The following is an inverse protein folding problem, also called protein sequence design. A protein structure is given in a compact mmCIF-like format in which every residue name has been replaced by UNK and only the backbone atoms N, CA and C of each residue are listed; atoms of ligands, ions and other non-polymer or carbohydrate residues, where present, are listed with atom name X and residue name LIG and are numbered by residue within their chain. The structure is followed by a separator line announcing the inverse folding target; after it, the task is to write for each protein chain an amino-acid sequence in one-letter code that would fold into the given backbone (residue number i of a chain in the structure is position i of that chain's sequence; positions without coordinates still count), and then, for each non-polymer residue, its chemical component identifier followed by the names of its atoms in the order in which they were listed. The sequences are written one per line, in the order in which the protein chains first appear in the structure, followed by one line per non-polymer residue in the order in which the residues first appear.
data_IF_060144686832
#
_entry.id   IF_060144686832
#
_cell.length_a   1.000
_cell.length_b   1.000
_cell.length_c   1.000
_cell.angle_alpha   90.00
_cell.angle_beta   90.00
_cell.angle_gamma   90.00
#
_symmetry.space_group_name_H-M   'P 1'
#
loop_
_entity.id
_entity.type
_entity.pdbx_description
1 polymer ?
2 non-polymer ?
3 water ?
#
# COMPACT_ATOMS: atom_id res chain seq x y z
N UNK A 24 -7.71 -17.26 9.93
CA UNK A 24 -8.15 -17.23 8.55
C UNK A 24 -7.99 -15.78 8.12
N UNK A 25 -7.32 -15.01 8.95
CA UNK A 25 -7.00 -13.61 8.62
C UNK A 25 -5.83 -13.58 7.69
N UNK A 26 -5.70 -12.45 6.97
CA UNK A 26 -4.60 -12.31 6.02
C UNK A 26 -3.58 -11.35 6.58
N UNK A 27 -2.31 -11.58 6.22
CA UNK A 27 -1.23 -10.63 6.42
C UNK A 27 -0.67 -10.48 5.02
N UNK A 28 -0.89 -9.29 4.42
CA UNK A 28 -0.58 -9.11 2.99
C UNK A 28 0.64 -8.26 2.91
N UNK A 29 1.69 -8.77 2.27
CA UNK A 29 2.98 -8.06 2.28
C UNK A 29 3.29 -7.62 0.89
N UNK A 30 3.35 -6.29 0.64
CA UNK A 30 3.87 -5.88 -0.68
C UNK A 30 5.38 -5.89 -0.64
N UNK A 31 6.00 -6.35 -1.72
CA UNK A 31 7.47 -6.45 -1.86
C UNK A 31 7.86 -5.59 -3.07
N UNK A 32 8.75 -4.60 -2.87
CA UNK A 32 9.14 -3.68 -3.97
C UNK A 32 10.39 -4.23 -4.69
N UNK A 33 10.31 -4.41 -6.01
CA UNK A 33 11.44 -5.03 -6.71
C UNK A 33 12.58 -4.03 -6.89
N UNK A 34 12.36 -2.79 -6.55
CA UNK A 34 13.44 -1.81 -6.70
C UNK A 34 14.21 -1.62 -5.41
N UNK A 35 13.81 -2.25 -4.32
CA UNK A 35 14.50 -2.00 -3.03
C UNK A 35 15.90 -2.62 -3.03
N UNK A 36 16.15 -3.49 -4.00
CA UNK A 36 17.46 -4.17 -4.07
C UNK A 36 18.53 -3.15 -4.46
N UNK A 37 18.13 -2.03 -5.00
CA UNK A 37 19.12 -1.01 -5.43
C UNK A 37 19.44 0.00 -4.36
N UNK A 38 18.81 -0.11 -3.18
CA UNK A 38 19.13 0.84 -2.11
C UNK A 38 20.49 0.51 -1.55
N UNK A 39 21.23 1.56 -1.22
CA UNK A 39 22.65 1.34 -0.87
C UNK A 39 22.84 0.73 0.50
N UNK A 40 24.00 0.09 0.71
CA UNK A 40 24.34 -0.33 2.08
C UNK A 40 23.32 -1.21 2.76
N UNK A 41 22.95 -0.82 3.99
CA UNK A 41 22.06 -1.67 4.76
C UNK A 41 20.64 -1.54 4.26
N UNK A 42 20.39 -0.62 3.33
CA UNK A 42 19.02 -0.50 2.77
C UNK A 42 18.74 -1.59 1.71
N UNK A 43 19.77 -2.22 1.16
CA UNK A 43 19.52 -3.25 0.13
C UNK A 43 18.60 -4.34 0.63
N UNK A 44 17.51 -4.58 -0.13
CA UNK A 44 16.56 -5.60 0.29
C UNK A 44 16.14 -6.34 -0.96
N UNK A 45 16.40 -7.64 -0.96
CA UNK A 45 16.07 -8.52 -2.07
C UNK A 45 15.10 -9.66 -1.70
N UNK A 46 14.88 -10.58 -2.65
CA UNK A 46 13.92 -11.64 -2.40
C UNK A 46 14.27 -12.41 -1.17
N UNK A 47 15.57 -12.60 -1.02
CA UNK A 47 16.06 -13.42 0.06
C UNK A 47 15.87 -12.79 1.46
N UNK A 48 15.55 -11.51 1.47
CA UNK A 48 15.28 -10.81 2.73
C UNK A 48 13.82 -10.89 3.20
N UNK A 49 12.93 -11.35 2.34
CA UNK A 49 11.52 -11.44 2.73
C UNK A 49 11.32 -12.46 3.86
N UNK A 50 10.69 -12.05 4.98
CA UNK A 50 10.42 -12.98 6.07
C UNK A 50 9.13 -13.72 5.79
N UNK A 51 9.23 -14.72 4.92
CA UNK A 51 8.03 -15.28 4.28
C UNK A 51 7.01 -15.77 5.28
N UNK A 52 7.46 -16.44 6.33
CA UNK A 52 6.46 -16.98 7.27
C UNK A 52 5.73 -15.95 8.12
N UNK A 53 6.07 -14.66 8.00
CA UNK A 53 5.31 -13.65 8.69
C UNK A 53 4.10 -13.20 7.87
N UNK A 54 4.01 -13.62 6.59
CA UNK A 54 2.95 -13.14 5.69
C UNK A 54 2.11 -14.32 5.26
N UNK A 55 0.87 -14.07 4.91
CA UNK A 55 0.05 -15.08 4.26
C UNK A 55 -0.02 -14.91 2.75
N UNK A 56 0.17 -13.67 2.25
CA UNK A 56 0.06 -13.34 0.84
C UNK A 56 1.14 -12.33 0.59
N UNK A 57 1.99 -12.60 -0.40
CA UNK A 57 3.12 -11.67 -0.68
C UNK A 57 3.00 -11.26 -2.14
N UNK A 58 3.19 -9.97 -2.44
CA UNK A 58 2.83 -9.42 -3.74
C UNK A 58 4.03 -8.70 -4.38
N UNK A 59 4.52 -9.24 -5.48
CA UNK A 59 5.71 -8.69 -6.14
C UNK A 59 5.32 -7.42 -6.90
N UNK A 60 5.92 -6.28 -6.58
CA UNK A 60 5.47 -5.01 -7.13
C UNK A 60 6.61 -4.35 -7.90
N UNK A 61 6.48 -3.90 -9.15
CA UNK A 61 5.26 -3.87 -9.96
C UNK A 61 5.62 -4.37 -11.34
N UNK A 62 4.63 -4.86 -12.05
CA UNK A 62 4.63 -4.90 -13.53
C UNK A 62 3.70 -3.81 -14.00
N UNK A 63 3.73 -3.52 -15.30
CA UNK A 63 2.98 -2.42 -15.90
C UNK A 63 2.18 -2.86 -17.10
N UNK A 64 1.71 -1.89 -17.86
CA UNK A 64 1.02 -2.17 -19.12
C UNK A 64 1.72 -1.39 -20.21
N UNK A 65 1.85 -1.98 -21.40
CA UNK A 65 2.46 -1.19 -22.49
C UNK A 65 1.49 -0.14 -23.01
N UNK A 66 2.01 0.95 -23.53
CA UNK A 66 1.17 2.04 -24.01
C UNK A 66 0.52 1.73 -25.35
N UNK A 67 1.18 0.93 -26.15
CA UNK A 67 0.77 0.73 -27.55
C UNK A 67 -0.02 -0.56 -27.79
N UNK A 68 0.27 -1.61 -27.03
CA UNK A 68 -0.23 -2.92 -27.36
C UNK A 68 -1.06 -3.51 -26.22
N UNK A 69 -1.11 -2.78 -25.10
CA UNK A 69 -1.89 -3.25 -23.93
C UNK A 69 -1.45 -4.60 -23.41
N UNK A 70 -0.16 -4.89 -23.50
CA UNK A 70 0.39 -6.11 -22.95
C UNK A 70 1.03 -5.85 -21.60
N UNK A 71 1.27 -6.91 -20.86
CA UNK A 71 2.10 -6.78 -19.64
C UNK A 71 3.46 -6.18 -19.97
N UNK A 72 3.83 -5.14 -19.23
CA UNK A 72 5.15 -4.51 -19.34
C UNK A 72 5.98 -5.00 -18.15
N UNK A 73 7.12 -5.64 -18.45
CA UNK A 73 8.09 -5.99 -17.41
C UNK A 73 8.99 -4.76 -17.23
N UNK A 74 8.97 -4.19 -16.02
CA UNK A 74 9.53 -2.88 -15.82
C UNK A 74 11.07 -2.95 -15.57
N UNK A 75 11.57 -4.04 -14.96
CA UNK A 75 13.05 -4.18 -14.81
C UNK A 75 13.45 -5.54 -15.28
N UNK A 76 13.50 -5.73 -16.61
CA UNK A 76 13.65 -7.11 -17.08
C UNK A 76 15.00 -7.74 -16.72
N UNK A 77 16.03 -6.91 -16.56
CA UNK A 77 17.31 -7.47 -16.10
C UNK A 77 17.20 -8.13 -14.73
N UNK A 78 16.42 -7.52 -13.83
CA UNK A 78 16.25 -8.12 -12.53
C UNK A 78 15.16 -9.20 -12.54
N UNK A 79 14.01 -8.83 -13.10
CA UNK A 79 12.79 -9.65 -12.95
C UNK A 79 12.87 -10.92 -13.77
N UNK A 80 13.58 -10.85 -14.90
CA UNK A 80 13.65 -12.02 -15.80
C UNK A 80 15.08 -12.54 -15.90
N UNK A 81 16.02 -11.69 -16.30
CA UNK A 81 17.43 -12.20 -16.51
C UNK A 81 18.08 -12.74 -15.23
N UNK A 82 17.87 -12.10 -14.07
CA UNK A 82 18.33 -12.59 -12.78
C UNK A 82 17.27 -13.38 -12.04
N UNK A 83 16.22 -13.75 -12.78
CA UNK A 83 15.19 -14.60 -12.21
C UNK A 83 14.45 -14.07 -11.02
N UNK A 84 14.24 -12.75 -10.96
CA UNK A 84 13.55 -12.20 -9.81
C UNK A 84 12.12 -12.78 -9.62
N UNK A 85 11.32 -12.81 -10.70
CA UNK A 85 9.94 -13.29 -10.51
C UNK A 85 9.95 -14.75 -10.05
N UNK A 86 10.77 -15.58 -10.70
CA UNK A 86 10.78 -17.00 -10.35
C UNK A 86 11.43 -17.33 -9.04
N UNK A 87 12.46 -16.57 -8.63
CA UNK A 87 12.94 -16.77 -7.27
C UNK A 87 11.89 -16.48 -6.22
N UNK A 88 11.10 -15.40 -6.52
CA UNK A 88 10.02 -15.06 -5.62
C UNK A 88 8.96 -16.15 -5.57
N UNK A 89 8.46 -16.58 -6.72
CA UNK A 89 7.39 -17.59 -6.66
C UNK A 89 7.87 -18.95 -6.15
N UNK A 90 9.13 -19.25 -6.41
CA UNK A 90 9.67 -20.53 -5.95
C UNK A 90 9.92 -20.51 -4.46
N UNK A 91 9.79 -19.34 -3.83
CA UNK A 91 9.65 -19.40 -2.35
C UNK A 91 8.54 -20.36 -1.81
N UNK A 92 7.55 -20.73 -2.63
CA UNK A 92 6.47 -21.58 -2.16
C UNK A 92 6.97 -23.00 -1.90
N UNK A 93 8.14 -23.34 -2.43
CA UNK A 93 8.67 -24.70 -2.24
C UNK A 93 8.90 -24.96 -0.78
N UNK A 94 9.50 -24.00 -0.10
CA UNK A 94 9.74 -24.12 1.34
C UNK A 94 8.64 -23.53 2.20
N UNK A 95 7.76 -22.75 1.57
CA UNK A 95 6.68 -22.10 2.31
C UNK A 95 5.33 -22.31 1.63
N UNK A 96 4.82 -23.55 1.65
CA UNK A 96 3.73 -23.85 0.71
C UNK A 96 2.37 -23.24 1.07
N UNK A 97 2.19 -22.76 2.28
CA UNK A 97 0.85 -22.25 2.61
C UNK A 97 0.67 -20.78 2.26
N UNK A 98 1.73 -20.19 1.72
CA UNK A 98 1.74 -18.72 1.38
C UNK A 98 1.42 -18.55 -0.12
N UNK A 99 0.71 -17.46 -0.49
CA UNK A 99 0.37 -17.20 -1.88
C UNK A 99 1.28 -16.10 -2.37
N UNK A 100 1.77 -16.24 -3.58
CA UNK A 100 2.72 -15.30 -4.18
C UNK A 100 2.09 -14.75 -5.42
N UNK A 101 1.71 -13.49 -5.40
CA UNK A 101 1.07 -12.90 -6.58
C UNK A 101 1.90 -11.72 -7.07
N UNK A 102 1.45 -11.08 -8.13
CA UNK A 102 2.14 -9.92 -8.75
C UNK A 102 1.19 -8.75 -8.79
N UNK A 103 1.70 -7.52 -8.63
CA UNK A 103 0.84 -6.31 -8.69
C UNK A 103 1.16 -5.58 -9.99
N UNK A 104 0.09 -5.13 -10.67
CA UNK A 104 0.25 -4.30 -11.90
C UNK A 104 -0.19 -2.89 -11.61
N UNK A 105 0.65 -1.90 -11.97
CA UNK A 105 0.26 -0.51 -11.79
C UNK A 105 1.25 0.16 -10.85
N UNK A 106 0.72 0.81 -9.82
CA UNK A 106 1.57 1.53 -8.84
C UNK A 106 1.69 2.97 -9.26
N UNK A 107 2.30 3.81 -8.39
CA UNK A 107 2.25 5.25 -8.69
C UNK A 107 3.12 5.63 -9.90
N UNK A 108 4.32 5.05 -10.00
CA UNK A 108 5.24 5.46 -11.07
C UNK A 108 4.74 5.11 -12.44
N UNK A 109 3.88 4.08 -12.55
CA UNK A 109 3.31 3.70 -13.82
C UNK A 109 2.40 4.73 -14.43
N UNK A 110 1.83 5.62 -13.62
CA UNK A 110 0.79 6.54 -14.03
C UNK A 110 -0.56 5.89 -14.24
N UNK A 111 -1.58 6.69 -14.52
CA UNK A 111 -2.91 6.13 -14.78
C UNK A 111 -3.31 6.15 -16.24
N UNK A 112 -2.69 7.02 -17.05
CA UNK A 112 -3.22 7.16 -18.42
C UNK A 112 -3.20 5.88 -19.25
N UNK A 113 -2.16 5.03 -19.09
CA UNK A 113 -2.07 3.80 -19.87
C UNK A 113 -3.17 2.83 -19.53
N UNK A 114 -3.62 2.91 -18.27
CA UNK A 114 -4.70 2.01 -17.80
C UNK A 114 -6.05 2.49 -18.30
N UNK A 115 -6.30 3.80 -18.27
CA UNK A 115 -7.55 4.34 -18.81
C UNK A 115 -7.64 3.98 -20.29
N UNK A 116 -6.47 4.09 -20.96
CA UNK A 116 -6.43 3.73 -22.39
C UNK A 116 -6.74 2.25 -22.59
N UNK A 117 -6.13 1.41 -21.77
CA UNK A 117 -6.29 -0.02 -21.93
C UNK A 117 -7.73 -0.47 -21.68
N UNK A 118 -8.44 0.16 -20.73
CA UNK A 118 -9.79 -0.32 -20.46
C UNK A 118 -10.85 0.29 -21.39
N UNK A 119 -10.42 1.23 -22.24
CA UNK A 119 -11.42 2.00 -23.02
C UNK A 119 -12.29 1.17 -23.97
N UNK A 120 -11.78 0.02 -24.42
CA UNK A 120 -12.55 -0.86 -25.31
C UNK A 120 -12.43 -2.32 -24.94
N UNK A 121 -13.43 -3.12 -25.26
CA UNK A 121 -13.36 -4.55 -25.06
C UNK A 121 -12.12 -5.17 -25.69
N UNK A 122 -11.80 -4.78 -26.92
CA UNK A 122 -10.66 -5.39 -27.62
C UNK A 122 -9.31 -5.17 -26.87
N UNK A 123 -9.12 -3.95 -26.34
CA UNK A 123 -7.87 -3.65 -25.63
C UNK A 123 -7.82 -4.34 -24.26
N UNK A 124 -8.98 -4.41 -23.61
CA UNK A 124 -9.03 -5.17 -22.36
C UNK A 124 -8.74 -6.61 -22.61
N UNK A 125 -9.26 -7.19 -23.68
CA UNK A 125 -9.03 -8.62 -23.90
C UNK A 125 -7.58 -8.88 -24.24
N UNK A 126 -6.94 -7.92 -24.93
CA UNK A 126 -5.50 -8.09 -25.22
C UNK A 126 -4.71 -8.15 -23.89
N UNK A 127 -5.07 -7.23 -22.98
CA UNK A 127 -4.39 -7.21 -21.68
C UNK A 127 -4.66 -8.49 -20.90
N UNK A 128 -5.92 -8.91 -20.82
CA UNK A 128 -6.27 -10.13 -20.10
C UNK A 128 -5.48 -11.35 -20.61
N UNK A 129 -5.41 -11.51 -21.92
CA UNK A 129 -4.65 -12.62 -22.44
C UNK A 129 -3.18 -12.53 -22.04
N UNK A 130 -2.65 -11.32 -22.14
CA UNK A 130 -1.24 -11.09 -21.77
C UNK A 130 -0.96 -11.47 -20.31
N UNK A 131 -1.88 -11.06 -19.44
CA UNK A 131 -1.79 -11.35 -17.98
C UNK A 131 -1.81 -12.83 -17.76
N UNK A 132 -2.73 -13.56 -18.41
CA UNK A 132 -2.83 -15.00 -18.18
C UNK A 132 -1.51 -15.71 -18.62
N UNK A 133 -0.97 -15.30 -19.77
CA UNK A 133 0.30 -15.88 -20.25
C UNK A 133 1.40 -15.61 -19.24
N UNK A 134 1.44 -14.38 -18.74
CA UNK A 134 2.48 -13.99 -17.77
C UNK A 134 2.40 -14.76 -16.45
N UNK A 135 1.18 -14.91 -15.89
CA UNK A 135 1.01 -15.60 -14.62
C UNK A 135 1.38 -17.05 -14.76
N UNK A 136 1.05 -17.64 -15.92
CA UNK A 136 1.55 -18.97 -16.17
C UNK A 136 3.08 -19.07 -16.33
N UNK A 137 3.68 -18.15 -17.07
CA UNK A 137 5.10 -18.21 -17.38
C UNK A 137 5.93 -18.16 -16.09
N UNK A 138 5.51 -17.29 -15.15
CA UNK A 138 6.32 -17.12 -13.92
C UNK A 138 5.77 -17.76 -12.65
N UNK A 139 4.71 -18.59 -12.80
CA UNK A 139 4.16 -19.39 -11.72
C UNK A 139 3.64 -18.54 -10.58
N UNK A 140 2.95 -17.45 -10.93
CA UNK A 140 2.27 -16.68 -9.91
C UNK A 140 0.89 -17.24 -9.55
N UNK A 141 0.42 -16.91 -8.35
CA UNK A 141 -0.89 -17.40 -7.83
C UNK A 141 -2.05 -16.45 -8.13
N UNK A 142 -1.78 -15.42 -8.91
CA UNK A 142 -2.81 -14.44 -9.20
C UNK A 142 -2.27 -13.02 -9.34
N UNK A 143 -3.21 -12.08 -9.41
CA UNK A 143 -2.87 -10.67 -9.77
C UNK A 143 -3.49 -9.75 -8.80
N UNK A 144 -2.72 -8.72 -8.40
CA UNK A 144 -3.26 -7.59 -7.65
C UNK A 144 -3.33 -6.37 -8.59
N UNK A 145 -4.49 -5.71 -8.65
CA UNK A 145 -4.65 -4.51 -9.51
C UNK A 145 -4.35 -3.27 -8.73
N UNK A 146 -3.38 -2.47 -9.21
CA UNK A 146 -3.02 -1.26 -8.50
C UNK A 146 -3.03 -0.07 -9.44
N UNK A 147 -4.08 0.08 -10.24
CA UNK A 147 -4.21 1.27 -11.08
C UNK A 147 -4.55 2.41 -10.16
N UNK A 148 -3.70 3.44 -10.16
CA UNK A 148 -3.95 4.66 -9.36
C UNK A 148 -4.20 5.80 -10.32
N UNK A 149 -5.46 6.19 -10.56
CA UNK A 149 -6.71 5.52 -10.13
C UNK A 149 -7.71 5.67 -11.28
N UNK A 150 -8.63 4.73 -11.45
CA UNK A 150 -9.71 4.94 -12.43
C UNK A 150 -10.51 6.20 -12.12
N UNK A 151 -10.77 7.01 -13.14
CA UNK A 151 -11.63 8.18 -12.93
C UNK A 151 -10.87 9.41 -12.47
N UNK A 152 -9.58 9.27 -12.15
CA UNK A 152 -8.80 10.38 -11.56
C UNK A 152 -8.27 11.31 -12.64
N UNK A 153 -8.80 12.52 -12.66
CA UNK A 153 -8.40 13.49 -13.69
C UNK A 153 -6.93 13.85 -13.56
N UNK A 154 -6.41 13.82 -12.33
CA UNK A 154 -5.02 14.13 -12.05
C UNK A 154 -4.06 12.98 -12.43
N UNK A 155 -4.64 11.87 -12.86
CA UNK A 155 -3.86 10.69 -13.21
C UNK A 155 -4.29 10.16 -14.58
N UNK A 156 -4.74 11.03 -15.48
CA UNK A 156 -4.99 10.59 -16.84
C UNK A 156 -6.28 9.83 -17.04
N UNK A 157 -7.18 9.91 -16.05
CA UNK A 157 -8.44 9.19 -16.10
C UNK A 157 -9.57 10.03 -16.61
N UNK A 158 -10.73 9.39 -16.71
CA UNK A 158 -11.95 10.11 -17.11
C UNK A 158 -13.16 9.33 -16.69
N UNK A 159 -14.34 9.87 -16.95
CA UNK A 159 -15.56 9.36 -16.28
C UNK A 159 -15.86 7.89 -16.55
N UNK A 160 -15.65 7.46 -17.82
CA UNK A 160 -16.04 6.12 -18.21
C UNK A 160 -15.16 5.06 -17.56
N UNK A 161 -14.05 5.50 -16.95
CA UNK A 161 -13.21 4.50 -16.29
C UNK A 161 -13.98 3.72 -15.22
N UNK A 162 -14.99 4.33 -14.57
CA UNK A 162 -15.60 3.60 -13.47
C UNK A 162 -16.28 2.31 -14.00
N UNK A 163 -17.03 2.44 -15.10
CA UNK A 163 -17.72 1.27 -15.59
C UNK A 163 -16.65 0.32 -16.20
N UNK A 164 -15.64 0.90 -16.87
CA UNK A 164 -14.79 0.06 -17.68
C UNK A 164 -13.75 -0.67 -16.81
N UNK A 165 -13.41 -0.08 -15.66
CA UNK A 165 -12.59 -0.83 -14.70
C UNK A 165 -13.36 -2.04 -14.16
N UNK A 166 -14.66 -1.85 -13.90
CA UNK A 166 -15.41 -2.98 -13.42
C UNK A 166 -15.45 -4.02 -14.51
N UNK A 167 -15.62 -3.60 -15.76
CA UNK A 167 -15.60 -4.62 -16.82
C UNK A 167 -14.27 -5.39 -16.88
N UNK A 168 -13.15 -4.68 -16.69
CA UNK A 168 -11.84 -5.34 -16.69
C UNK A 168 -11.81 -6.39 -15.59
N UNK A 169 -12.31 -6.01 -14.41
CA UNK A 169 -12.24 -6.93 -13.27
C UNK A 169 -13.09 -8.17 -13.57
N UNK A 170 -14.27 -7.94 -14.16
CA UNK A 170 -15.16 -9.07 -14.42
C UNK A 170 -14.52 -9.98 -15.46
N UNK A 171 -13.83 -9.36 -16.43
CA UNK A 171 -13.24 -10.16 -17.50
C UNK A 171 -12.00 -10.92 -17.00
N UNK A 172 -11.26 -10.30 -16.07
CA UNK A 172 -10.11 -11.01 -15.55
C UNK A 172 -10.57 -12.19 -14.74
N UNK A 173 -11.61 -11.98 -13.94
CA UNK A 173 -12.06 -13.08 -13.09
C UNK A 173 -12.52 -14.22 -13.99
N UNK A 174 -13.22 -13.88 -15.07
CA UNK A 174 -13.70 -14.98 -15.92
C UNK A 174 -12.54 -15.73 -16.57
N UNK A 175 -11.48 -14.99 -16.95
CA UNK A 175 -10.33 -15.66 -17.51
C UNK A 175 -9.65 -16.50 -16.47
N UNK A 176 -9.61 -16.00 -15.24
CA UNK A 176 -8.94 -16.78 -14.22
C UNK A 176 -9.71 -18.08 -13.94
N UNK A 177 -11.05 -17.99 -14.06
CA UNK A 177 -11.85 -19.20 -13.81
C UNK A 177 -11.57 -20.16 -14.95
N UNK A 178 -11.43 -19.63 -16.17
CA UNK A 178 -11.24 -20.56 -17.28
C UNK A 178 -9.90 -21.25 -17.17
N UNK A 179 -8.92 -20.57 -16.55
CA UNK A 179 -7.64 -21.22 -16.49
C UNK A 179 -7.66 -22.41 -15.53
N UNK A 180 -8.51 -22.34 -14.51
CA UNK A 180 -8.76 -23.47 -13.63
C UNK A 180 -7.69 -23.76 -12.62
N UNK A 181 -6.84 -22.75 -12.37
CA UNK A 181 -5.80 -22.90 -11.36
C UNK A 181 -6.10 -22.26 -10.01
N UNK A 182 -7.27 -21.67 -9.86
CA UNK A 182 -7.71 -21.06 -8.60
C UNK A 182 -7.00 -19.76 -8.30
N UNK A 183 -6.57 -19.06 -9.35
CA UNK A 183 -5.83 -17.81 -9.07
C UNK A 183 -6.70 -16.80 -8.41
N UNK A 184 -6.05 -16.02 -7.53
CA UNK A 184 -6.76 -14.90 -6.90
C UNK A 184 -6.62 -13.62 -7.72
N UNK A 185 -7.61 -12.76 -7.53
CA UNK A 185 -7.63 -11.42 -8.12
C UNK A 185 -7.95 -10.49 -6.99
N UNK A 186 -7.05 -9.50 -6.75
CA UNK A 186 -7.28 -8.58 -5.64
C UNK A 186 -7.05 -7.16 -6.16
N UNK A 187 -7.37 -6.16 -5.35
CA UNK A 187 -7.03 -4.78 -5.82
C UNK A 187 -6.61 -3.93 -4.65
N UNK A 188 -5.69 -2.99 -4.90
CA UNK A 188 -5.38 -1.96 -3.91
C UNK A 188 -6.21 -0.74 -4.22
N UNK A 189 -6.87 -0.19 -3.21
CA UNK A 189 -7.87 0.88 -3.42
C UNK A 189 -7.67 2.05 -2.45
N UNK A 190 -8.12 3.22 -2.85
CA UNK A 190 -8.01 4.40 -1.98
C UNK A 190 -9.14 4.52 -1.00
N UNK A 191 -9.08 5.44 -0.05
CA UNK A 191 -10.26 5.54 0.79
C UNK A 191 -11.00 6.85 0.78
N UNK A 192 -10.55 7.80 -0.03
CA UNK A 192 -11.26 9.08 -0.04
C UNK A 192 -12.55 8.90 -0.83
N UNK A 193 -13.64 9.49 -0.34
CA UNK A 193 -14.92 9.35 -0.97
C UNK A 193 -14.87 9.82 -2.41
N UNK A 194 -14.18 10.92 -2.71
CA UNK A 194 -14.24 11.39 -4.09
C UNK A 194 -13.60 10.40 -5.06
N UNK A 195 -12.57 9.71 -4.57
CA UNK A 195 -11.93 8.69 -5.39
C UNK A 195 -12.87 7.49 -5.57
N UNK A 196 -13.60 7.15 -4.52
CA UNK A 196 -14.57 6.06 -4.59
C UNK A 196 -15.66 6.36 -5.60
N UNK A 197 -16.22 7.57 -5.54
CA UNK A 197 -17.28 7.98 -6.44
C UNK A 197 -16.78 7.99 -7.87
N UNK A 198 -15.53 8.42 -8.07
CA UNK A 198 -15.05 8.55 -9.45
C UNK A 198 -14.59 7.26 -10.09
N UNK A 199 -14.18 6.28 -9.28
CA UNK A 199 -13.53 5.13 -9.86
C UNK A 199 -14.04 3.74 -9.56
N UNK A 200 -14.86 3.59 -8.51
CA UNK A 200 -15.08 2.25 -7.90
C UNK A 200 -16.55 1.91 -7.67
N UNK A 201 -17.06 0.97 -8.47
CA UNK A 201 -18.39 0.36 -8.23
C UNK A 201 -18.18 -0.65 -7.11
N UNK A 202 -18.38 -0.21 -5.88
CA UNK A 202 -17.93 -0.98 -4.71
C UNK A 202 -18.57 -2.37 -4.60
N UNK A 203 -19.91 -2.46 -4.61
CA UNK A 203 -20.44 -3.82 -4.37
C UNK A 203 -20.05 -4.82 -5.47
N UNK A 204 -20.04 -4.34 -6.71
CA UNK A 204 -19.72 -5.24 -7.84
C UNK A 204 -18.24 -5.63 -7.78
N UNK A 205 -17.41 -4.63 -7.51
CA UNK A 205 -15.97 -5.00 -7.35
C UNK A 205 -15.70 -5.96 -6.20
N UNK A 206 -16.32 -5.73 -5.03
CA UNK A 206 -16.03 -6.53 -3.85
C UNK A 206 -16.54 -7.95 -4.07
N UNK A 207 -17.59 -8.08 -4.88
CA UNK A 207 -17.99 -9.43 -5.27
C UNK A 207 -17.01 -10.20 -6.15
N UNK A 208 -16.31 -9.52 -7.08
CA UNK A 208 -15.40 -10.22 -7.97
C UNK A 208 -14.00 -10.47 -7.38
N UNK A 209 -13.65 -9.71 -6.35
CA UNK A 209 -12.26 -9.78 -5.88
C UNK A 209 -12.15 -10.62 -4.60
N UNK A 210 -11.02 -11.29 -4.41
CA UNK A 210 -10.77 -12.11 -3.21
C UNK A 210 -10.48 -11.29 -1.97
N UNK A 211 -9.92 -10.08 -2.18
CA UNK A 211 -9.57 -9.19 -1.08
C UNK A 211 -9.43 -7.79 -1.66
N UNK A 212 -9.73 -6.82 -0.80
CA UNK A 212 -9.63 -5.41 -1.13
C UNK A 212 -8.54 -4.89 -0.21
N UNK A 213 -7.41 -4.44 -0.78
CA UNK A 213 -6.27 -3.97 0.04
C UNK A 213 -6.42 -2.46 0.14
N UNK A 214 -6.90 -2.00 1.28
CA UNK A 214 -7.18 -0.59 1.42
C UNK A 214 -5.91 0.23 1.75
N UNK A 215 -5.62 1.23 0.90
CA UNK A 215 -4.43 2.06 1.10
C UNK A 215 -4.75 3.12 2.13
N UNK A 216 -4.81 2.68 3.38
CA UNK A 216 -5.17 3.56 4.49
C UNK A 216 -3.89 4.28 4.98
N UNK A 217 -3.32 5.06 4.07
CA UNK A 217 -2.08 5.80 4.31
C UNK A 217 -1.96 6.81 3.20
N UNK A 218 -0.94 7.67 3.29
CA UNK A 218 -0.91 8.86 2.41
C UNK A 218 -2.22 9.65 2.51
N UNK A 219 -2.78 9.70 3.72
CA UNK A 219 -4.04 10.45 3.89
C UNK A 219 -3.74 11.93 4.10
N UNK A 220 -2.50 12.24 4.45
CA UNK A 220 -1.98 13.63 4.53
C UNK A 220 -0.56 13.60 3.99
N UNK A 221 0.00 14.77 3.66
CA UNK A 221 1.33 14.80 3.05
C UNK A 221 1.57 16.16 2.45
N UNK A 222 2.74 16.37 1.88
CA UNK A 222 3.17 17.72 1.50
C UNK A 222 2.15 18.37 0.57
N UNK A 223 1.50 17.55 -0.25
CA UNK A 223 0.51 18.04 -1.23
C UNK A 223 -0.66 18.76 -0.58
N UNK A 224 -0.91 18.48 0.71
CA UNK A 224 -2.00 19.10 1.46
C UNK A 224 -1.68 20.49 2.01
N UNK A 225 -0.40 20.81 2.09
CA UNK A 225 0.02 22.12 2.52
C UNK A 225 0.09 22.36 4.01
N UNK A 226 0.07 21.28 4.82
CA UNK A 226 0.28 21.42 6.24
C UNK A 226 0.87 20.10 6.77
N UNK A 227 1.55 20.16 7.91
CA UNK A 227 2.17 18.94 8.49
C UNK A 227 1.12 18.15 9.22
N UNK A 228 1.12 16.81 9.03
CA UNK A 228 0.17 16.01 9.79
C UNK A 228 0.64 14.56 9.61
N UNK A 229 0.15 13.68 10.47
CA UNK A 229 0.42 12.23 10.33
C UNK A 229 -0.40 11.74 9.15
N UNK A 230 0.05 10.67 8.50
CA UNK A 230 -0.58 10.28 7.24
C UNK A 230 -1.45 9.03 7.33
N UNK A 231 -1.52 8.43 8.51
CA UNK A 231 -2.42 7.30 8.68
C UNK A 231 -3.23 7.42 9.97
N UNK A 232 -3.85 8.60 10.23
CA UNK A 232 -4.57 8.72 11.51
C UNK A 232 -5.73 7.74 11.60
N UNK A 233 -5.89 7.09 12.75
CA UNK A 233 -6.96 6.12 12.91
C UNK A 233 -8.31 6.75 13.08
N UNK A 234 -8.38 7.80 13.88
CA UNK A 234 -9.66 8.52 14.07
C UNK A 234 -9.54 10.01 13.75
N UNK A 235 -10.69 10.66 13.63
CA UNK A 235 -10.74 12.11 13.37
C UNK A 235 -10.10 12.96 14.45
N UNK A 236 -9.44 14.04 14.06
CA UNK A 236 -8.88 15.00 15.01
C UNK A 236 -9.75 16.23 14.88
N UNK A 237 -9.70 17.10 15.89
CA UNK A 237 -10.46 18.36 15.77
C UNK A 237 -10.13 19.19 14.53
N UNK A 238 -8.87 19.23 14.08
CA UNK A 238 -8.51 20.08 12.95
C UNK A 238 -8.98 19.53 11.60
N UNK A 239 -9.56 18.34 11.60
CA UNK A 239 -9.97 17.72 10.32
C UNK A 239 -11.32 18.34 9.88
N UNK A 240 -11.30 19.05 8.77
CA UNK A 240 -12.51 19.68 8.24
C UNK A 240 -12.67 19.59 6.72
N UNK A 241 -13.93 19.54 6.28
CA UNK A 241 -14.30 19.49 4.85
C UNK A 241 -13.55 18.19 4.49
N UNK A 242 -13.08 18.07 3.25
CA UNK A 242 -12.78 16.76 2.65
C UNK A 242 -11.85 15.93 3.52
N UNK A 243 -11.28 16.55 4.56
CA UNK A 243 -10.47 15.75 5.53
C UNK A 243 -11.28 15.19 6.69
N UNK A 244 -12.55 15.62 6.81
CA UNK A 244 -13.31 15.33 8.03
C UNK A 244 -13.37 13.82 8.26
N UNK A 245 -13.59 13.03 7.20
CA UNK A 245 -13.71 11.58 7.32
C UNK A 245 -12.51 10.84 6.72
N UNK A 246 -11.42 11.57 6.44
CA UNK A 246 -10.27 10.99 5.77
C UNK A 246 -9.32 10.47 6.85
N UNK A 247 -9.75 9.39 7.48
CA UNK A 247 -8.94 8.71 8.54
C UNK A 247 -9.26 7.25 8.39
N UNK A 248 -8.46 6.38 9.03
CA UNK A 248 -8.62 4.96 8.73
C UNK A 248 -9.98 4.38 9.19
N UNK A 249 -10.42 4.76 10.40
CA UNK A 249 -11.71 4.23 10.88
C UNK A 249 -12.85 4.63 9.96
N UNK A 250 -12.95 5.93 9.66
CA UNK A 250 -14.08 6.38 8.85
C UNK A 250 -13.98 5.93 7.41
N UNK A 251 -12.75 5.75 6.90
CA UNK A 251 -12.55 5.34 5.54
C UNK A 251 -12.97 3.87 5.35
N UNK A 252 -12.59 3.04 6.33
CA UNK A 252 -13.03 1.64 6.23
C UNK A 252 -14.56 1.53 6.42
N UNK A 253 -15.10 2.39 7.29
CA UNK A 253 -16.56 2.43 7.45
C UNK A 253 -17.22 2.86 6.12
N UNK A 254 -16.60 3.77 5.37
CA UNK A 254 -17.14 4.19 4.06
C UNK A 254 -17.18 3.01 3.11
N UNK A 255 -16.08 2.24 3.01
CA UNK A 255 -16.13 1.00 2.23
C UNK A 255 -17.27 0.04 2.64
N UNK A 256 -17.45 -0.15 3.94
CA UNK A 256 -18.61 -0.96 4.36
C UNK A 256 -19.94 -0.36 3.89
N UNK A 257 -20.09 0.95 4.08
CA UNK A 257 -21.35 1.69 3.80
C UNK A 257 -21.68 1.59 2.31
N UNK A 258 -20.64 1.58 1.47
CA UNK A 258 -20.86 1.50 0.04
C UNK A 258 -21.09 0.07 -0.44
N UNK A 259 -20.97 -0.91 0.46
CA UNK A 259 -21.39 -2.25 0.14
C UNK A 259 -20.33 -3.32 0.14
N UNK A 260 -19.14 -3.03 0.67
CA UNK A 260 -18.11 -4.10 0.70
C UNK A 260 -18.25 -4.89 2.01
N UNK A 261 -18.29 -6.23 1.93
CA UNK A 261 -18.38 -7.03 3.17
C UNK A 261 -17.15 -6.86 4.04
N UNK A 262 -17.33 -6.92 5.35
CA UNK A 262 -16.21 -6.73 6.26
C UNK A 262 -15.13 -7.75 6.03
N UNK A 263 -15.52 -8.96 5.65
CA UNK A 263 -14.55 -10.01 5.48
C UNK A 263 -13.86 -10.06 4.12
N UNK A 264 -13.95 -8.93 3.37
CA UNK A 264 -13.17 -8.78 2.16
C UNK A 264 -12.18 -7.61 2.36
N UNK A 265 -12.28 -6.85 3.46
CA UNK A 265 -11.48 -5.60 3.60
C UNK A 265 -10.18 -5.87 4.39
N UNK A 266 -9.04 -5.52 3.79
CA UNK A 266 -7.73 -5.72 4.44
C UNK A 266 -7.14 -4.35 4.65
N UNK A 267 -6.76 -4.04 5.87
CA UNK A 267 -6.38 -2.66 6.23
C UNK A 267 -4.88 -2.46 6.05
N UNK A 268 -4.53 -1.51 5.20
CA UNK A 268 -3.12 -1.17 4.97
C UNK A 268 -2.48 -0.39 6.15
N UNK A 269 -1.21 -0.74 6.41
CA UNK A 269 -0.43 -0.14 7.49
C UNK A 269 0.88 0.30 6.79
N UNK A 270 1.21 1.60 6.87
CA UNK A 270 2.46 2.03 6.22
C UNK A 270 3.70 1.79 7.06
N UNK A 271 4.73 1.19 6.46
CA UNK A 271 6.02 1.03 7.13
C UNK A 271 6.93 2.18 6.69
N UNK A 272 6.35 3.36 6.61
CA UNK A 272 7.12 4.58 6.19
C UNK A 272 6.41 5.81 6.75
N UNK A 273 7.11 6.95 6.69
CA UNK A 273 6.57 8.21 7.16
C UNK A 273 6.49 9.21 6.00
N UNK A 274 5.54 10.15 6.16
CA UNK A 274 5.47 11.32 5.23
C UNK A 274 6.10 12.45 6.00
N UNK A 275 7.05 13.11 5.35
CA UNK A 275 7.80 14.17 6.03
C UNK A 275 7.60 15.52 5.35
N UNK A 276 7.95 16.58 6.09
CA UNK A 276 7.72 17.95 5.64
C UNK A 276 8.92 18.76 6.02
N UNK A 277 9.11 19.85 5.25
CA UNK A 277 10.03 20.94 5.69
C UNK A 277 9.16 22.10 6.16
N UNK A 278 9.36 22.54 7.40
CA UNK A 278 8.46 23.52 8.00
C UNK A 278 8.80 24.87 7.42
N UNK A 279 7.85 25.80 7.49
CA UNK A 279 8.04 27.10 6.85
C UNK A 279 9.09 27.87 7.61
N UNK A 280 9.78 28.79 6.92
CA UNK A 280 10.85 29.57 7.55
C UNK A 280 10.41 30.25 8.86
N UNK A 281 11.22 30.10 9.90
CA UNK A 281 10.93 30.68 11.20
C UNK A 281 9.70 30.14 11.93
N UNK A 282 9.24 28.96 11.55
CA UNK A 282 8.05 28.37 12.16
C UNK A 282 8.46 27.50 13.34
N UNK A 283 8.02 27.86 14.53
CA UNK A 283 8.42 27.17 15.76
C UNK A 283 7.26 26.39 16.36
N UNK A 284 6.19 26.26 15.58
CA UNK A 284 5.01 25.56 16.06
C UNK A 284 5.06 24.19 15.41
N UNK A 285 5.22 23.15 16.19
CA UNK A 285 5.37 21.81 15.64
C UNK A 285 4.11 20.96 15.77
N UNK A 286 2.99 21.61 16.07
CA UNK A 286 1.76 20.87 16.27
C UNK A 286 1.21 20.34 14.96
N UNK A 287 0.34 19.32 15.06
CA UNK A 287 -0.42 18.87 13.89
C UNK A 287 -1.09 20.05 13.20
N UNK A 288 -0.98 20.13 11.89
CA UNK A 288 -1.64 21.19 11.12
C UNK A 288 -0.80 22.43 10.90
N UNK A 289 0.41 22.43 11.45
CA UNK A 289 1.33 23.56 11.26
C UNK A 289 1.72 23.83 9.80
N UNK A 290 1.94 25.10 9.45
CA UNK A 290 2.30 25.44 8.06
C UNK A 290 3.64 24.91 7.63
N UNK A 291 3.76 24.63 6.35
CA UNK A 291 4.99 24.08 5.82
C UNK A 291 5.51 24.91 4.67
N UNK A 292 6.73 24.60 4.29
CA UNK A 292 7.31 25.15 3.09
C UNK A 292 6.98 24.17 1.97
N UNK A 293 5.85 24.40 1.35
CA UNK A 293 5.34 23.42 0.41
C UNK A 293 6.24 23.26 -0.81
N UNK A 294 6.93 24.33 -1.21
CA UNK A 294 7.79 24.24 -2.38
C UNK A 294 9.01 23.37 -2.19
N UNK A 295 9.38 23.13 -0.93
CA UNK A 295 10.43 22.19 -0.63
C UNK A 295 10.09 20.75 -1.11
N UNK A 296 8.80 20.43 -1.19
CA UNK A 296 8.37 19.16 -1.77
C UNK A 296 8.22 18.09 -0.71
N UNK A 297 8.50 18.46 0.54
CA UNK A 297 8.54 17.51 1.64
C UNK A 297 9.78 17.65 2.48
N UNK A 298 9.96 16.73 3.41
CA UNK A 298 11.21 16.68 4.16
C UNK A 298 12.37 16.29 3.26
N UNK A 299 13.59 16.59 3.71
CA UNK A 299 14.77 16.26 2.92
C UNK A 299 14.90 14.72 2.77
N UNK A 300 15.40 14.23 1.64
CA UNK A 300 15.56 12.78 1.39
C UNK A 300 16.43 12.11 2.39
N UNK A 301 16.04 10.90 2.78
CA UNK A 301 16.82 10.10 3.70
C UNK A 301 17.81 9.26 2.89
N UNK A 302 18.83 8.67 3.56
CA UNK A 302 19.98 8.10 2.83
C UNK A 302 19.74 6.86 2.00
N UNK A 303 18.68 6.10 2.32
CA UNK A 303 18.49 4.82 1.67
C UNK A 303 17.38 4.87 0.65
N UNK A 304 16.28 5.53 0.98
CA UNK A 304 15.18 5.70 0.02
C UNK A 304 15.34 6.89 -0.93
N UNK A 305 16.12 7.89 -0.51
CA UNK A 305 16.45 9.05 -1.35
C UNK A 305 15.26 9.64 -2.06
N UNK A 306 14.23 9.97 -1.27
CA UNK A 306 12.96 10.48 -1.81
C UNK A 306 12.44 11.61 -0.94
N UNK A 307 12.31 12.82 -1.52
CA UNK A 307 11.78 13.92 -0.76
C UNK A 307 10.39 13.58 -0.22
N UNK A 308 10.15 13.83 1.07
CA UNK A 308 8.83 13.70 1.65
C UNK A 308 8.49 12.27 2.09
N UNK A 309 9.46 11.36 2.02
CA UNK A 309 9.16 9.93 2.25
C UNK A 309 10.31 9.22 2.94
N UNK A 310 10.09 8.70 4.15
CA UNK A 310 11.19 8.05 4.89
C UNK A 310 10.76 6.61 5.25
N UNK A 311 11.62 5.63 5.00
CA UNK A 311 11.29 4.26 5.44
C UNK A 311 11.23 4.19 6.96
N UNK A 312 10.47 3.24 7.52
CA UNK A 312 10.47 3.11 8.97
C UNK A 312 11.94 3.01 9.52
N UNK A 313 12.79 2.20 8.87
CA UNK A 313 14.13 2.06 9.44
C UNK A 313 14.98 3.35 9.39
N UNK A 314 14.61 4.20 8.44
CA UNK A 314 15.24 5.53 8.36
C UNK A 314 14.77 6.42 9.49
N UNK A 315 13.55 6.22 9.97
CA UNK A 315 13.00 7.07 11.01
C UNK A 315 13.51 6.57 12.36
N UNK A 316 13.44 5.26 12.61
CA UNK A 316 13.83 4.79 13.95
C UNK A 316 15.33 5.00 14.18
N UNK A 317 16.13 4.87 13.12
CA UNK A 317 17.58 5.07 13.37
C UNK A 317 17.92 6.51 13.72
N UNK A 318 17.06 7.43 13.37
CA UNK A 318 17.29 8.83 13.74
C UNK A 318 16.61 9.24 15.04
N UNK A 319 15.36 8.82 15.25
CA UNK A 319 14.51 9.26 16.34
C UNK A 319 14.75 8.48 17.65
N UNK A 320 15.09 7.20 17.55
CA UNK A 320 15.03 6.36 18.73
C UNK A 320 16.38 6.15 19.36
N UNK A 321 17.45 6.67 18.77
CA UNK A 321 18.79 6.47 19.38
C UNK A 321 18.89 7.21 20.72
N UNK A 322 19.79 6.73 21.60
CA UNK A 322 19.83 7.33 22.93
C UNK A 322 20.12 8.83 22.93
N UNK A 323 20.93 9.29 21.97
CA UNK A 323 21.33 10.71 22.02
C UNK A 323 20.64 11.47 20.95
N UNK A 324 19.54 10.91 20.45
CA UNK A 324 18.78 11.65 19.42
C UNK A 324 18.42 13.06 19.85
N UNK A 325 18.54 13.99 18.90
CA UNK A 325 18.04 15.36 19.09
C UNK A 325 16.67 15.58 18.48
N UNK A 326 16.04 14.51 18.00
CA UNK A 326 14.63 14.60 17.57
C UNK A 326 13.72 14.61 18.75
N UNK A 327 12.60 15.33 18.65
CA UNK A 327 11.56 15.29 19.64
C UNK A 327 10.38 14.49 19.11
N UNK A 328 9.95 13.50 19.86
CA UNK A 328 8.87 12.61 19.45
C UNK A 328 7.59 12.89 20.24
N UNK A 329 6.49 13.03 19.53
CA UNK A 329 5.19 13.29 20.11
C UNK A 329 4.18 12.27 19.66
N UNK A 330 2.98 12.38 20.21
CA UNK A 330 1.92 11.44 19.93
C UNK A 330 0.64 12.17 19.58
N UNK A 331 0.02 11.82 18.44
CA UNK A 331 -1.34 12.27 18.12
C UNK A 331 -2.37 11.47 18.90
N UNK A 332 -2.92 12.08 19.97
CA UNK A 332 -3.85 11.34 20.83
C UNK A 332 -5.12 10.89 20.16
N UNK A 333 -5.57 11.57 19.10
CA UNK A 333 -6.78 11.15 18.43
C UNK A 333 -6.46 10.22 17.27
N UNK A 334 -5.45 10.56 16.47
CA UNK A 334 -5.09 9.77 15.31
C UNK A 334 -4.34 8.51 15.71
N UNK A 335 -3.82 8.51 16.94
CA UNK A 335 -3.07 7.34 17.44
C UNK A 335 -1.84 7.03 16.59
N UNK A 336 -1.04 8.06 16.26
CA UNK A 336 0.16 7.90 15.44
C UNK A 336 1.24 8.76 16.03
N UNK A 337 2.50 8.33 15.92
CA UNK A 337 3.63 9.15 16.33
C UNK A 337 3.98 10.20 15.29
N UNK A 338 4.57 11.30 15.74
CA UNK A 338 5.30 12.17 14.84
C UNK A 338 6.57 12.68 15.53
N UNK A 339 7.53 13.14 14.75
CA UNK A 339 8.80 13.57 15.36
C UNK A 339 9.35 14.73 14.57
N UNK A 340 10.14 15.59 15.21
CA UNK A 340 10.65 16.73 14.48
C UNK A 340 12.00 17.15 15.04
N UNK A 341 12.75 17.84 14.20
CA UNK A 341 14.05 18.41 14.56
C UNK A 341 14.34 19.53 13.59
N UNK A 342 14.57 20.76 14.07
CA UNK A 342 14.92 21.81 13.12
C UNK A 342 13.72 22.13 12.25
N UNK A 343 13.93 22.15 10.95
CA UNK A 343 12.83 22.40 10.03
C UNK A 343 12.14 21.11 9.60
N UNK A 344 12.59 19.98 10.12
CA UNK A 344 12.10 18.66 9.57
C UNK A 344 11.05 18.03 10.45
N UNK A 345 9.98 17.50 9.83
CA UNK A 345 8.89 16.97 10.64
C UNK A 345 8.39 15.69 9.94
N UNK A 346 8.19 14.61 10.69
CA UNK A 346 7.70 13.38 10.01
C UNK A 346 6.63 12.70 10.82
N UNK A 347 5.59 12.22 10.15
CA UNK A 347 4.49 11.49 10.80
C UNK A 347 4.55 10.05 10.28
N UNK A 348 4.28 9.06 11.13
CA UNK A 348 4.58 7.66 10.72
C UNK A 348 3.82 6.66 11.62
N UNK A 349 4.22 5.40 11.57
CA UNK A 349 3.68 4.34 12.43
C UNK A 349 4.85 3.72 13.17
N UNK A 350 4.62 3.44 14.45
CA UNK A 350 5.62 2.78 15.26
C UNK A 350 4.97 1.59 15.92
N UNK A 351 5.70 0.85 16.76
CA UNK A 351 5.02 -0.32 17.36
C UNK A 351 3.77 -0.03 18.16
N UNK A 352 3.75 1.09 18.90
CA UNK A 352 2.53 1.47 19.63
C UNK A 352 1.31 1.64 18.69
N UNK A 353 1.50 2.43 17.63
CA UNK A 353 0.39 2.72 16.74
C UNK A 353 -0.03 1.48 15.96
N UNK A 354 0.93 0.66 15.57
CA UNK A 354 0.57 -0.54 14.85
C UNK A 354 -0.19 -1.52 15.73
N UNK A 355 0.24 -1.68 16.98
CA UNK A 355 -0.53 -2.47 17.97
C UNK A 355 -2.00 -2.00 18.09
N UNK A 356 -2.15 -0.66 18.19
CA UNK A 356 -3.51 -0.12 18.30
C UNK A 356 -4.34 -0.46 17.05
N UNK A 357 -3.73 -0.33 15.88
CA UNK A 357 -4.49 -0.70 14.67
C UNK A 357 -4.79 -2.20 14.55
N UNK A 358 -3.90 -3.07 15.02
CA UNK A 358 -4.18 -4.50 14.93
C UNK A 358 -5.37 -4.83 15.83
N UNK A 359 -5.38 -4.23 17.02
CA UNK A 359 -6.53 -4.46 17.92
C UNK A 359 -7.83 -3.94 17.35
N UNK A 360 -7.74 -2.80 16.66
CA UNK A 360 -8.93 -2.24 16.04
C UNK A 360 -9.40 -3.12 14.86
N UNK A 361 -8.48 -3.71 14.06
CA UNK A 361 -8.91 -4.56 12.96
C UNK A 361 -9.71 -5.70 13.52
N UNK A 362 -9.22 -6.26 14.65
CA UNK A 362 -9.93 -7.42 15.21
C UNK A 362 -11.28 -7.00 15.78
N UNK A 363 -11.33 -5.83 16.44
CA UNK A 363 -12.61 -5.28 16.95
C UNK A 363 -13.66 -5.13 15.84
N UNK A 364 -13.23 -4.64 14.67
CA UNK A 364 -14.13 -4.41 13.55
C UNK A 364 -14.46 -5.66 12.73
N UNK A 365 -13.64 -6.69 12.83
CA UNK A 365 -13.87 -7.91 12.08
C UNK A 365 -13.36 -7.92 10.66
N UNK A 366 -12.37 -7.09 10.35
CA UNK A 366 -11.89 -7.06 8.97
C UNK A 366 -11.04 -8.27 8.63
N UNK A 367 -10.82 -8.48 7.32
CA UNK A 367 -10.13 -9.67 6.82
C UNK A 367 -8.65 -9.76 7.27
N UNK A 368 -8.00 -8.62 7.41
CA UNK A 368 -6.65 -8.68 7.95
C UNK A 368 -5.93 -7.36 7.75
N UNK A 369 -4.62 -7.48 7.71
CA UNK A 369 -3.72 -6.32 7.65
C UNK A 369 -2.82 -6.44 6.43
N UNK A 370 -2.44 -5.29 5.85
CA UNK A 370 -1.57 -5.26 4.68
C UNK A 370 -0.45 -4.27 5.02
N UNK A 371 0.72 -4.47 4.45
CA UNK A 371 1.81 -3.50 4.63
C UNK A 371 2.34 -2.99 3.29
N UNK A 372 2.45 -1.64 3.22
CA UNK A 372 3.29 -1.05 2.19
C UNK A 372 4.52 -0.53 2.95
N UNK A 373 5.69 -1.15 2.84
CA UNK A 373 5.99 -2.39 2.14
C UNK A 373 7.03 -3.11 3.02
N UNK A 374 7.14 -4.42 2.84
CA UNK A 374 7.92 -5.25 3.76
C UNK A 374 9.41 -4.88 3.72
N UNK A 375 9.84 -4.31 2.58
CA UNK A 375 11.25 -3.87 2.43
C UNK A 375 11.58 -2.63 3.21
N UNK A 376 10.62 -2.03 3.93
CA UNK A 376 10.94 -0.84 4.75
C UNK A 376 10.76 -1.10 6.26
N UNK A 377 10.43 -2.32 6.68
CA UNK A 377 10.50 -2.67 8.10
C UNK A 377 11.96 -2.60 8.52
N UNK A 378 12.22 -2.63 9.83
CA UNK A 378 13.66 -2.66 10.24
C UNK A 378 14.16 -4.09 10.11
N UNK A 379 14.33 -4.53 8.88
CA UNK A 379 14.66 -5.92 8.60
C UNK A 379 16.11 -6.30 8.99
N UNK A 380 16.96 -5.29 9.16
CA UNK A 380 18.37 -5.51 9.62
C UNK A 380 18.44 -5.42 11.14
N UNK A 381 17.37 -4.99 11.79
CA UNK A 381 17.45 -4.75 13.22
C UNK A 381 18.40 -3.61 13.60
N UNK A 382 18.46 -2.58 12.78
CA UNK A 382 19.30 -1.41 13.06
C UNK A 382 18.96 -0.76 14.40
N UNK A 383 17.68 -0.79 14.77
CA UNK A 383 17.14 -0.17 15.98
C UNK A 383 16.97 -1.18 17.09
N UNK A 384 17.42 -2.41 16.83
CA UNK A 384 17.50 -3.41 17.89
C UNK A 384 16.60 -4.61 17.76
N UNK A 385 15.57 -4.49 16.96
CA UNK A 385 14.58 -5.55 16.90
C UNK A 385 14.25 -5.86 15.44
N UNK A 386 14.77 -6.96 14.91
CA UNK A 386 14.58 -7.23 13.46
C UNK A 386 13.12 -7.49 13.10
N UNK A 387 12.66 -6.84 12.01
CA UNK A 387 11.31 -7.05 11.48
C UNK A 387 10.26 -6.81 12.53
N UNK A 388 10.46 -5.77 13.34
CA UNK A 388 9.53 -5.51 14.46
C UNK A 388 8.07 -5.29 14.01
N UNK A 389 7.86 -4.52 12.91
CA UNK A 389 6.47 -4.18 12.55
C UNK A 389 5.73 -5.37 11.94
N UNK A 390 6.40 -6.12 11.04
CA UNK A 390 5.67 -7.27 10.45
C UNK A 390 5.46 -8.34 11.53
N UNK A 391 6.35 -8.42 12.51
CA UNK A 391 6.10 -9.38 13.58
C UNK A 391 4.86 -9.00 14.36
N UNK A 392 4.55 -7.69 14.48
CA UNK A 392 3.29 -7.32 15.13
C UNK A 392 2.09 -7.71 14.32
N UNK A 393 2.14 -7.43 12.98
CA UNK A 393 1.01 -7.89 12.13
C UNK A 393 0.80 -9.42 12.24
N UNK A 394 1.88 -10.15 12.18
CA UNK A 394 1.79 -11.60 12.22
C UNK A 394 1.26 -12.11 13.57
N UNK A 395 1.80 -11.56 14.66
CA UNK A 395 1.35 -11.98 16.00
C UNK A 395 -0.13 -11.78 16.13
N UNK A 396 -0.61 -10.60 15.76
CA UNK A 396 -2.02 -10.34 15.99
C UNK A 396 -2.94 -11.08 15.05
N UNK A 397 -2.58 -11.13 13.77
CA UNK A 397 -3.48 -11.75 12.80
C UNK A 397 -3.48 -13.26 12.93
N UNK A 398 -2.37 -13.85 13.33
CA UNK A 398 -2.33 -15.31 13.30
C UNK A 398 -3.18 -15.91 14.44
N UNK A 399 -3.45 -15.11 15.45
CA UNK A 399 -4.31 -15.55 16.57
C UNK A 399 -5.76 -15.16 16.41
N UNK A 400 -6.12 -14.65 15.25
CA UNK A 400 -7.43 -14.01 15.07
C UNK A 400 -8.27 -14.76 14.05
N UNK A 401 -9.55 -14.97 14.39
CA UNK A 401 -10.46 -15.62 13.48
C UNK A 401 -11.38 -14.54 12.92
N UNK A 402 -11.44 -14.42 11.60
CA UNK A 402 -12.32 -13.41 10.98
C UNK A 402 -13.79 -13.84 11.16
N UNK A 403 -14.62 -12.97 11.74
CA UNK A 403 -16.06 -13.33 11.90
C UNK A 403 -16.84 -13.27 10.59
N UNK A 404 -18.05 -13.87 10.57
CA UNK A 404 -18.92 -13.72 9.39
C UNK A 404 -19.22 -12.26 9.10
N UNK A 405 -19.57 -11.92 7.85
CA UNK A 405 -19.87 -10.53 7.47
C UNK A 405 -20.92 -9.91 8.38
N UNK A 406 -20.73 -8.62 8.66
CA UNK A 406 -21.57 -7.88 9.58
C UNK A 406 -22.94 -7.47 9.01
X LIG B 1 17.77 -15.60 -7.57
X LIG B 1 18.56 -14.31 -7.38
X LIG B 1 19.98 -14.54 -7.85
X LIG B 1 20.62 -15.77 -7.21
X LIG B 1 19.72 -16.96 -7.47
X LIG B 1 20.32 -18.18 -6.80
X LIG B 1 17.23 -12.28 -7.49
X LIG B 1 16.70 -11.19 -8.32
X LIG B 1 17.95 -13.18 -8.08
X LIG B 1 20.73 -13.40 -7.61
X LIG B 1 21.88 -15.95 -7.77
X LIG B 1 18.44 -16.65 -6.92
X LIG B 1 20.44 -17.93 -5.44
X LIG B 1 16.99 -12.29 -6.33
X LIG C 1 18.65 10.62 -5.43
X LIG C 1 19.92 10.33 -6.20
X LIG C 1 20.24 11.45 -7.18
X LIG C 1 19.03 11.72 -8.00
X LIG C 1 17.90 11.97 -7.05
X LIG C 1 16.67 12.43 -7.80
X LIG C 1 21.40 8.89 -5.08
X LIG C 1 22.58 8.81 -4.22
X LIG C 1 21.05 10.11 -5.38
X LIG C 1 21.23 10.98 -8.04
X LIG C 1 19.23 12.87 -8.76
X LIG C 1 17.66 10.75 -6.39
X LIG C 1 15.89 13.00 -6.81
X LIG C 1 20.83 7.91 -5.40
#
# INVERSE_FOLDING_TARGET
MRALLLTTLAVLAVGINAAESDSRARVVCYFSNWAVYRPGVGRYGIEDIPVDMCTHIIYSFIGVTEDTQQVLIIDPELDVDKNGFKNFTSLRSKHPGVKFTVAVGGWAEGGSKYSKMVAAKSTRMAFVRSVVDFLNKYNFDGLDLDWEYPGAADRGGSFSDKDKFLYLVQELRRAFIREGKGWELTAAVPLANFRLMEGYHVPELCQELDAIHVMSYDLRGNWAGFADVHSPLYKRPHDQWAYEKLNVNDGLQLWEDKGCPTNKLVVGIPFYGRSFTLSSGNNNYNLGTYINKEAGGGDPAPYTNATGFWAYYEICTEVDTADSKWTKKWDEHGKCPYAYKGTQWVGYEDPRSVEIKMNWIKEKGYLGAMTWAIDMDDFQGLCGEKNILIKLLHKHMSAYTVPPPRSGNTTPTPEWARPPSTPSDPSEGDPIPTTTTSKPATSKPSTTSQPATTSRPEPKPTTSLPTPAPTASTTEEEAQQPEVELPAENEIGNSDKICTSEEDYIPDKKQCDKYWRCVNGEGMQFKCQPGTVFNVKLNVCDWPENADRHDCQL
NAG C1 C2 C3 C4 C5 C6 C7 C8 N2 O3 O4 O5 O6 O7
NAG C1 C2 C3 C4 C5 C6 C7 C8 N2 O3 O4 O5 O6 O7
#
